data_IF_194908206787
#
_entry.id   IF_194908206787
#
_cell.length_a   1.000
_cell.length_b   1.000
_cell.length_c   1.000
_cell.angle_alpha   90.00
_cell.angle_beta   90.00
_cell.angle_gamma   90.00
#
_symmetry.space_group_name_H-M   'P 1'
#
loop_
_entity.id
_entity.type
_entity.pdbx_description
1 polymer ?
#
# COMPACT_ATOMS: atom_id res chain seq x y z
N UNK A 1 37.23 12.02 22.69
CA UNK A 1 35.73 12.26 23.00
C UNK A 1 35.47 12.98 22.13
N UNK A 2 35.49 14.30 21.03
CA UNK A 2 34.71 14.42 19.61
C UNK A 2 34.72 13.51 18.53
N UNK A 3 35.97 13.05 18.52
CA UNK A 3 36.24 12.12 17.35
C UNK A 3 35.27 10.86 17.40
N UNK A 4 34.69 10.47 18.80
CA UNK A 4 33.93 8.95 18.99
C UNK A 4 32.52 9.39 18.89
N UNK A 5 32.04 10.89 18.87
CA UNK A 5 30.82 11.09 18.90
C UNK A 5 30.53 11.00 17.38
N UNK A 6 31.48 11.76 16.27
CA UNK A 6 31.37 12.21 15.05
C UNK A 6 30.95 10.39 14.66
N UNK A 7 31.76 9.73 15.03
CA UNK A 7 32.46 8.35 14.16
C UNK A 7 30.51 7.55 14.85
N UNK A 8 30.31 7.90 16.15
CA UNK A 8 29.12 6.97 16.49
C UNK A 8 27.61 7.35 15.81
N UNK A 9 27.92 8.89 15.33
CA UNK A 9 26.85 9.57 14.64
C UNK A 9 26.90 8.98 12.95
N UNK A 10 27.57 8.69 12.36
CA UNK A 10 28.15 8.21 11.22
C UNK A 10 27.92 7.05 11.34
N UNK A 11 28.15 6.62 11.89
CA UNK A 11 27.43 4.64 12.08
C UNK A 11 25.92 4.62 12.32
N UNK A 12 24.90 5.63 13.31
CA UNK A 12 24.24 5.36 13.44
C UNK A 12 23.17 6.25 12.27
N UNK A 13 23.65 6.78 11.62
CA UNK A 13 23.40 7.51 9.94
C UNK A 13 23.31 6.10 9.12
N UNK A 14 24.20 5.48 8.92
CA UNK A 14 24.75 4.14 8.32
C UNK A 14 23.66 3.29 8.19
N UNK A 15 23.64 2.82 9.86
CA UNK A 15 22.30 1.99 10.04
C UNK A 15 21.16 2.35 9.77
N UNK A 16 20.44 3.74 9.81
CA UNK A 16 18.85 3.82 9.82
C UNK A 16 19.16 4.06 8.01
N UNK A 17 20.03 4.22 7.09
CA UNK A 17 19.57 3.60 5.64
C UNK A 17 19.19 2.16 5.43
N UNK A 18 20.15 1.40 5.72
CA UNK A 18 20.03 0.07 5.75
C UNK A 18 19.05 -0.47 5.95
N UNK A 19 18.34 0.33 7.21
CA UNK A 19 17.04 -0.05 7.72
C UNK A 19 15.90 0.78 7.07
N UNK A 20 16.31 1.55 5.97
CA UNK A 20 14.87 2.20 5.28
C UNK A 20 14.82 1.48 4.10
N UNK A 21 15.48 0.47 3.45
CA UNK A 21 15.05 -0.58 2.40
C UNK A 21 13.67 -0.98 2.67
N UNK A 22 12.90 -0.17 2.50
CA UNK A 22 11.14 -0.50 2.32
C UNK A 22 11.14 -1.57 1.23
N UNK A 23 10.23 -2.29 1.23
CA UNK A 23 10.27 -3.58 0.05
C UNK A 23 9.16 -2.84 -0.93
N UNK A 24 9.51 -3.07 -1.98
CA UNK A 24 9.16 -2.42 -3.01
C UNK A 24 7.65 -2.57 -3.20
N UNK A 25 7.29 -3.59 -2.97
CA UNK A 25 6.62 -4.55 -3.23
C UNK A 25 4.92 -3.24 -2.58
N UNK A 26 5.11 -3.18 -1.37
CA UNK A 26 4.75 -2.57 0.06
C UNK A 26 4.42 -1.01 -0.96
N UNK A 27 5.23 -0.13 -1.40
CA UNK A 27 4.74 1.21 -1.80
C UNK A 27 4.00 0.74 -2.60
N UNK A 28 4.13 -0.02 -3.73
CA UNK A 28 3.92 -0.39 -5.28
C UNK A 28 1.93 -0.70 -5.16
N UNK A 29 1.74 -1.39 -3.65
CA UNK A 29 0.88 -1.78 -3.40
C UNK A 29 -0.38 -0.32 -2.85
N UNK A 30 0.52 0.34 -1.99
CA UNK A 30 -0.13 1.68 -1.42
C UNK A 30 -0.52 2.48 -2.43
N UNK A 31 0.27 2.76 -3.49
CA UNK A 31 -0.22 3.20 -4.96
C UNK A 31 -1.27 2.53 -5.60
N UNK A 32 -1.54 1.19 -5.37
CA UNK A 32 -2.49 0.67 -6.43
C UNK A 32 -3.81 1.19 -5.22
N UNK A 33 -3.49 0.87 -4.28
CA UNK A 33 -4.45 0.98 -3.94
C UNK A 33 -5.05 2.14 -3.47
N UNK A 34 -4.88 3.37 -3.38
CA UNK A 34 -4.90 4.96 -3.41
C UNK A 34 -5.52 5.43 -4.48
N UNK A 35 -5.33 4.90 -5.82
CA UNK A 35 -5.41 5.33 -7.26
C UNK A 35 -6.90 4.38 -7.57
N UNK A 36 -6.43 2.95 -6.95
CA UNK A 36 -7.77 1.66 -7.24
C UNK A 36 -8.93 2.30 -6.77
N UNK A 37 -8.63 2.99 -5.66
CA UNK A 37 -10.51 3.35 -4.92
C UNK A 37 -10.96 4.54 -5.69
N UNK A 38 -10.09 5.43 -6.31
CA UNK A 38 -11.03 5.81 -7.16
C UNK A 38 -11.81 5.89 -8.69
N UNK A 39 -10.77 5.05 -9.11
CA UNK A 39 -11.19 3.89 -10.67
C UNK A 39 -12.51 3.01 -9.74
N UNK A 40 -12.64 2.59 -8.87
CA UNK A 40 -13.62 1.39 -8.29
C UNK A 40 -15.11 2.30 -8.26
N UNK A 41 -14.90 3.78 -7.44
CA UNK A 41 -16.13 4.54 -7.38
C UNK A 41 -16.45 4.87 -8.58
N UNK A 42 -15.77 5.66 -9.81
CA UNK A 42 -15.85 5.83 -10.95
C UNK A 42 -16.18 5.17 -12.29
N UNK A 43 -15.90 3.56 -11.78
CA UNK A 43 -16.48 2.88 -13.02
C UNK A 43 -17.18 1.58 -12.71
N UNK A 44 -16.55 0.77 -11.15
CA UNK A 44 -17.26 -0.59 -10.83
C UNK A 44 -18.31 -0.52 -9.75
N UNK A 45 -18.16 0.84 -8.82
CA UNK A 45 -19.44 0.91 -7.44
C UNK A 45 -20.96 0.99 -8.08
N UNK A 46 -21.12 1.25 -9.27
CA UNK A 46 -22.27 0.96 -9.49
C UNK A 46 -23.22 -0.43 -9.74
N UNK A 47 -22.38 -1.02 -10.18
CA UNK A 47 -22.74 -2.92 -10.18
C UNK A 47 -22.58 -3.62 -9.07
N UNK A 48 -21.12 -3.19 -8.48
CA UNK A 48 -20.53 -4.13 -7.68
C UNK A 48 -20.80 -3.16 -5.98
N UNK A 49 -21.40 -2.13 -6.15
CA UNK A 49 -21.71 -1.92 -4.69
C UNK A 49 -20.70 -0.69 -4.04
N UNK A 50 -21.02 -0.19 -3.01
CA UNK A 50 -20.17 0.88 -1.94
C UNK A 50 -18.91 -0.04 -1.61
N UNK A 51 -19.08 -1.24 -1.48
CA UNK A 51 -17.74 -2.22 -0.79
C UNK A 51 -17.96 -3.79 -1.33
N UNK A 52 -17.77 -3.46 -2.85
CA UNK A 52 -18.01 -4.82 -3.58
C UNK A 52 -18.78 -6.01 -3.37
N UNK A 53 -19.89 -5.79 -2.55
CA UNK A 53 -20.89 -6.64 -2.03
C UNK A 53 -21.63 -7.28 -2.98
N UNK A 54 -21.66 -6.66 -4.18
CA UNK A 54 -22.05 -6.89 -5.64
C UNK A 54 -24.19 -6.64 -5.27
N UNK A 55 -24.47 -7.26 -5.79
CA UNK A 55 -26.15 -7.02 -6.45
C UNK A 55 -27.17 -8.34 -6.73
N UNK A 56 -26.55 -9.05 -5.56
CA UNK A 56 -27.27 -10.67 -5.92
C UNK A 56 -26.71 -11.23 -7.41
N UNK A 57 -27.75 -11.45 -7.89
CA UNK A 57 -27.36 -12.39 -9.18
C UNK A 57 -26.97 -11.10 -10.59
N UNK A 58 -27.61 -9.78 -10.29
CA UNK A 58 -27.42 -8.70 -11.38
C UNK A 58 -25.77 -8.49 -11.64
N UNK A 59 -24.90 -8.52 -10.62
CA UNK A 59 -23.68 -8.34 -10.66
C UNK A 59 -22.90 -9.20 -8.85
N UNK A 60 -21.59 -9.80 -9.53
CA UNK A 60 -21.42 -10.60 -8.66
C UNK A 60 -20.67 -9.90 -7.43
N UNK A 61 -20.03 -10.12 -6.59
CA UNK A 61 -19.40 -9.67 -5.42
C UNK A 61 -18.06 -9.84 -5.73
N UNK A 62 -17.17 -8.71 -5.43
CA UNK A 62 -15.52 -8.47 -5.44
C UNK A 62 -15.03 -8.62 -3.94
N UNK A 63 -15.66 -8.98 -3.16
CA UNK A 63 -14.99 -9.61 -1.84
C UNK A 63 -14.84 -10.95 -1.49
N UNK A 64 -15.47 -11.81 -2.77
CA UNK A 64 -14.71 -13.32 -2.38
C UNK A 64 -13.47 -12.95 -3.43
N UNK A 65 -12.97 -14.67 -2.95
CA UNK A 65 -11.39 -15.30 -3.41
C UNK A 65 -11.74 -16.32 -4.53
N UNK A 66 -12.95 -16.36 -5.10
CA UNK A 66 -13.52 -16.99 -6.01
C UNK A 66 -12.37 -16.35 -7.77
N UNK A 67 -12.33 -14.75 -7.50
CA UNK A 67 -11.51 -14.31 -8.50
C UNK A 67 -10.21 -13.89 -8.23
#
# INVERSE_FOLDING_TARGET
>A
MRKYIINSIFLLSIVAIIVSCQNQETIDLQNYMSNGKDIYKAKCQNCHGENGEGLGQLAPPLTDSVF
#
